data_IF_975621431624
#
_entry.id   IF_975621431624
#
_cell.length_a   1.000
_cell.length_b   1.000
_cell.length_c   1.000
_cell.angle_alpha   90.00
_cell.angle_beta   90.00
_cell.angle_gamma   90.00
#
_symmetry.space_group_name_H-M   'P 1'
#
loop_
_entity.id
_entity.type
_entity.pdbx_description
1 polymer ?
#
# COMPACT_ATOMS: atom_id res chain seq x y z
N UNK A 1 -14.57 -3.02 -9.79
CA UNK A 1 -13.87 -3.63 -11.19
C UNK A 1 -12.55 -2.89 -11.29
N UNK A 2 -11.77 -3.91 -11.86
CA UNK A 2 -10.51 -3.16 -12.82
C UNK A 2 -10.71 -2.63 -14.20
N UNK A 3 -10.41 -0.98 -14.60
CA UNK A 3 -10.70 -0.44 -15.28
C UNK A 3 -9.80 -0.90 -16.39
N UNK A 4 -10.51 -0.71 -17.78
CA UNK A 4 -10.09 -1.71 -18.73
C UNK A 4 -8.33 -1.24 -19.17
N UNK A 5 -7.83 0.05 -18.60
CA UNK A 5 -6.60 -0.33 -18.75
C UNK A 5 -5.60 -0.91 -18.19
N UNK A 6 -6.60 -1.50 -16.72
CA UNK A 6 -5.86 -2.03 -15.71
C UNK A 6 -5.01 -1.59 -14.72
N UNK A 7 -4.60 -2.20 -13.80
CA UNK A 7 -3.82 -0.84 -13.15
C UNK A 7 -2.26 -1.61 -12.35
N UNK A 8 -1.97 -0.71 -12.30
CA UNK A 8 -0.19 -1.00 -11.44
C UNK A 8 0.06 -1.69 -10.63
N UNK A 9 0.23 -2.80 -9.87
CA UNK A 9 1.01 -3.54 -8.88
C UNK A 9 2.42 -3.08 -8.46
N UNK A 10 2.85 -1.84 -7.27
CA UNK A 10 3.91 -1.83 -7.08
C UNK A 10 4.57 -1.97 -6.02
N UNK A 11 5.98 -2.26 -6.03
CA UNK A 11 6.91 -2.43 -5.07
C UNK A 11 6.64 -1.93 -3.58
N UNK A 12 6.21 -2.48 -2.49
CA UNK A 12 5.98 -1.69 -0.83
C UNK A 12 7.18 -0.79 -0.26
N UNK A 13 8.28 -1.43 -0.85
CA UNK A 13 9.29 -0.84 -0.40
C UNK A 13 10.20 0.48 -0.78
N UNK A 14 10.12 0.97 -2.09
CA UNK A 14 10.41 2.12 -2.01
C UNK A 14 9.26 3.69 -2.54
N UNK A 15 9.94 4.22 -2.61
CA UNK A 15 9.09 5.54 -2.78
C UNK A 15 9.33 5.51 -4.76
N UNK A 16 10.18 5.20 -5.12
CA UNK A 16 10.05 5.19 -6.69
C UNK A 16 9.45 4.41 -7.13
N UNK A 17 8.25 4.65 -8.54
CA UNK A 17 7.20 3.97 -8.55
C UNK A 17 7.69 2.56 -9.51
N UNK A 18 8.46 1.68 -8.91
CA UNK A 18 8.82 0.15 -9.15
C UNK A 18 7.31 -0.49 -9.78
N UNK A 19 6.65 -0.60 -10.68
CA UNK A 19 5.54 -1.94 -11.42
C UNK A 19 6.11 -2.83 -11.33
N UNK A 20 5.54 -4.01 -10.62
CA UNK A 20 6.43 -5.60 -10.26
C UNK A 20 5.37 -6.13 -11.32
N UNK A 21 4.14 -5.51 -11.99
CA UNK A 21 3.14 -6.45 -12.76
C UNK A 21 1.68 -5.26 -12.54
N UNK A 22 1.11 -5.99 -13.88
CA UNK A 22 -0.12 -5.31 -14.23
C UNK A 22 -1.47 -6.11 -13.52
N UNK A 23 -2.68 -5.70 -12.97
CA UNK A 23 -3.79 -6.58 -12.98
C UNK A 23 -4.46 -5.85 -14.26
N UNK A 24 -5.26 -6.86 -15.01
CA UNK A 24 -6.50 -6.40 -16.24
C UNK A 24 -7.97 -7.01 -16.12
N UNK A 25 -8.76 -6.29 -16.38
CA UNK A 25 -9.87 -6.96 -16.64
C UNK A 25 -9.90 -8.34 -16.29
N UNK A 26 -10.49 -8.94 -16.02
CA UNK A 26 -10.41 -10.48 -15.56
C UNK A 26 -10.05 -10.88 -14.36
N UNK A 27 -8.73 -10.35 -13.77
CA UNK A 27 -7.96 -10.51 -12.81
C UNK A 27 -8.79 -9.86 -11.37
N UNK A 28 -9.73 -9.81 -11.32
CA UNK A 28 -10.43 -9.40 -10.16
C UNK A 28 -9.96 -9.99 -8.83
N UNK A 29 -9.90 -11.01 -8.46
CA UNK A 29 -9.60 -12.69 -8.23
C UNK A 29 -8.46 -12.43 -7.08
N UNK A 30 -7.55 -11.71 -8.21
CA UNK A 30 -6.19 -11.73 -7.55
C UNK A 30 -6.09 -11.57 -6.26
N UNK A 31 -5.29 -11.75 -5.57
CA UNK A 31 -4.89 -11.10 -4.01
C UNK A 31 -3.67 -11.39 -3.80
N UNK A 32 -2.62 -12.18 -4.61
CA UNK A 32 -1.07 -12.65 -4.59
C UNK A 32 -0.20 -12.51 -5.63
N UNK A 33 0.91 -12.02 -5.74
CA UNK A 33 1.95 -11.68 -6.65
C UNK A 33 2.61 -13.29 -7.20
N UNK A 34 2.16 -14.18 -6.40
CA UNK A 34 2.83 -15.05 -6.46
C UNK A 34 2.91 -15.90 -7.79
N UNK A 35 4.15 -15.88 -8.83
CA UNK A 35 4.24 -16.48 -9.84
C UNK A 35 4.05 -14.86 -11.50
N UNK A 36 3.55 -13.98 -10.15
CA UNK A 36 3.36 -12.51 -11.28
C UNK A 36 4.41 -11.86 -11.77
N UNK A 37 5.37 -12.01 -10.27
CA UNK A 37 6.55 -10.82 -10.63
C UNK A 37 7.78 -11.43 -10.09
N UNK A 38 8.42 -11.28 -10.45
CA UNK A 38 9.58 -12.12 -10.47
C UNK A 38 10.27 -10.70 -9.28
N UNK A 39 10.31 -11.13 -8.04
CA UNK A 39 10.43 -9.77 -7.35
C UNK A 39 12.66 -10.14 -6.49
N UNK A 40 13.46 -9.43 -7.23
CA UNK A 40 14.65 -9.36 -6.69
C UNK A 40 14.78 -8.55 -5.75
N UNK A 41 15.36 -9.35 -4.47
CA UNK A 41 15.56 -8.47 -3.42
C UNK A 41 16.34 -7.38 -3.56
N UNK A 42 16.08 -5.80 -3.40
CA UNK A 42 16.78 -4.65 -3.55
C UNK A 42 18.52 -5.04 -3.30
N UNK A 43 19.37 -4.31 -4.54
CA UNK A 43 20.86 -4.73 -4.26
C UNK A 43 21.52 -4.71 -2.68
N UNK A 44 22.08 -5.39 -2.18
CA UNK A 44 22.62 -5.55 -0.92
C UNK A 44 21.74 -5.79 0.11
N UNK A 45 20.84 -5.92 -0.13
CA UNK A 45 20.07 -6.73 0.92
C UNK A 45 20.71 -8.09 1.47
N UNK A 46 20.20 -7.98 2.90
CA UNK A 46 20.57 -9.47 3.92
C UNK A 46 19.89 -10.55 3.58
N UNK A 47 18.73 -10.26 2.96
CA UNK A 47 17.28 -11.48 3.49
C UNK A 47 16.34 -11.60 2.13
N UNK A 48 17.10 -12.20 0.96
CA UNK A 48 16.51 -12.37 0.13
C UNK A 48 15.31 -12.82 0.31
N UNK A 49 14.59 -13.86 0.94
CA UNK A 49 14.01 -15.11 1.81
C UNK A 49 12.39 -14.42 2.00
N UNK A 50 12.80 -13.49 2.76
CA UNK A 50 11.66 -12.50 3.52
C UNK A 50 10.73 -11.93 2.69
N UNK A 51 11.17 -11.34 1.23
CA UNK A 51 10.16 -11.08 0.01
C UNK A 51 9.40 -11.89 -0.43
N UNK A 52 9.38 -13.27 -1.21
CA UNK A 52 9.20 -14.71 -1.16
C UNK A 52 7.97 -15.49 -0.17
N UNK A 53 8.44 -14.41 0.72
CA UNK A 53 7.67 -15.12 2.14
C UNK A 53 5.75 -13.85 2.35
N UNK A 54 6.27 -13.13 1.58
CA UNK A 54 4.84 -12.00 1.42
C UNK A 54 4.41 -11.47 0.37
N UNK A 55 4.10 -12.74 -0.21
CA UNK A 55 3.26 -12.72 -1.84
C UNK A 55 2.06 -11.91 -2.11
N UNK A 56 1.41 -11.93 -0.84
CA UNK A 56 -0.04 -11.12 -0.65
C UNK A 56 0.42 -10.03 -0.93
N UNK A 57 -1.21 -8.81 -1.55
CA UNK A 57 -1.28 -7.20 -2.14
C UNK A 57 -1.25 -6.87 -1.05
N UNK A 58 -0.74 -6.06 -0.45
CA UNK A 58 -1.46 -5.37 0.50
C UNK A 58 -2.21 -4.30 0.81
N UNK A 59 -3.24 -3.93 1.01
CA UNK A 59 -3.95 -2.99 0.65
C UNK A 59 -2.91 -1.67 1.24
N UNK A 60 -3.36 -0.39 0.11
CA UNK A 60 -2.75 0.85 1.29
C UNK A 60 -4.07 2.07 0.77
N UNK A 61 -4.48 3.18 1.50
CA UNK A 61 -5.01 4.24 1.29
C UNK A 61 -4.44 5.23 0.84
N UNK A 62 -5.10 6.37 0.12
CA UNK A 62 -4.50 7.69 0.33
C UNK A 62 -5.66 8.91 0.23
N UNK A 63 -5.39 9.60 0.68
CA UNK A 63 -6.46 11.01 1.08
C UNK A 63 -6.51 11.04 -0.27
N UNK A 64 -8.34 11.44 -0.78
CA UNK A 64 -7.98 11.59 -1.80
C UNK A 64 -7.79 13.07 -2.43
N UNK A 65 -6.66 13.00 -3.06
CA UNK A 65 -5.74 14.34 -3.26
C UNK A 65 -6.08 14.50 -4.92
N UNK A 66 -7.16 15.77 -4.45
CA UNK A 66 -7.63 16.51 -5.76
C UNK A 66 -6.64 16.59 -6.98
N UNK A 67 -5.04 16.62 -6.39
CA UNK A 67 -4.16 17.13 -6.71
C UNK A 67 -3.12 16.08 -6.87
N UNK A 68 -2.01 15.61 -8.19
CA UNK A 68 -1.48 14.90 -8.78
C UNK A 68 0.03 16.36 -8.15
N UNK A 69 0.92 15.85 -6.95
CA UNK A 69 1.26 17.05 -6.39
C UNK A 69 1.30 17.73 -5.58
N UNK A 70 0.15 17.23 -4.22
CA UNK A 70 0.00 17.44 -2.84
C UNK A 70 1.26 17.58 -2.61
N UNK A 71 2.34 18.30 -2.12
CA UNK A 71 3.48 18.54 -1.50
C UNK A 71 2.96 18.66 -0.41
N UNK A 72 3.68 17.71 1.26
CA UNK A 72 3.49 17.77 2.54
C UNK A 72 2.34 18.96 3.07
N UNK A 73 1.27 18.63 3.46
CA UNK A 73 0.01 19.46 4.12
C UNK A 73 0.98 19.71 5.69
N UNK A 74 1.09 21.26 5.37
CA UNK A 74 1.33 21.96 6.23
C UNK A 74 0.52 22.35 7.36
N UNK A 75 -0.22 21.18 7.80
CA UNK A 75 -1.23 21.37 9.02
C UNK A 75 0.17 21.22 10.71
N UNK A 76 0.08 22.14 11.58
CA UNK A 76 0.75 21.76 12.53
C UNK A 76 0.09 21.30 13.72
N UNK A 77 -1.17 20.13 13.47
CA UNK A 77 -1.47 19.30 14.93
C UNK A 77 -0.95 18.32 14.60
N UNK A 78 0.33 17.82 14.74
CA UNK A 78 1.38 16.60 15.04
C UNK A 78 2.31 17.57 16.49
N UNK A 79 1.37 16.66 17.46
CA UNK A 79 1.86 17.06 18.62
C UNK A 79 2.29 15.98 19.40
N UNK A 80 3.42 15.41 19.51
CA UNK A 80 3.97 14.10 19.83
C UNK A 80 4.95 13.54 18.42
N UNK A 81 6.11 14.17 18.55
CA UNK A 81 7.38 13.52 17.22
C UNK A 81 7.88 12.53 18.03
N UNK A 82 8.10 11.84 17.16
CA UNK A 82 9.24 11.06 16.32
C UNK A 82 9.06 10.56 15.05
N UNK A 83 9.77 10.84 14.35
CA UNK A 83 10.68 10.35 13.12
C UNK A 83 10.62 11.28 11.45
N UNK A 84 11.94 12.00 11.08
CA UNK A 84 11.71 12.76 9.92
C UNK A 84 11.50 11.90 8.97
N UNK A 85 10.04 11.54 8.22
CA UNK A 85 9.99 11.15 6.93
C UNK A 85 9.41 12.52 6.31
N UNK A 86 9.19 12.53 5.34
CA UNK A 86 8.40 13.96 4.66
C UNK A 86 6.66 13.06 4.96
N UNK A 87 5.99 13.71 5.77
CA UNK A 87 4.35 13.89 6.26
C UNK A 87 4.30 13.46 4.49
N UNK A 88 3.30 12.28 4.61
CA UNK A 88 2.89 12.42 2.96
C UNK A 88 0.98 12.93 3.24
N UNK A 89 0.99 13.36 4.38
CA UNK A 89 -0.19 13.74 4.50
C UNK A 89 -1.56 13.45 4.03
N UNK A 90 -1.56 12.22 3.16
CA UNK A 90 -2.60 12.10 1.97
C UNK A 90 -2.03 10.24 2.13
N UNK A 91 -1.03 9.39 2.56
CA UNK A 91 -0.66 8.25 2.61
C UNK A 91 -1.24 7.10 3.39
N UNK A 92 -1.65 6.12 3.88
CA UNK A 92 -2.51 5.49 4.79
C UNK A 92 -1.93 4.07 4.71
N UNK A 93 -1.17 3.32 5.00
CA UNK A 93 -1.08 2.00 5.22
C UNK A 93 -2.15 1.57 6.92
N UNK A 94 -1.88 2.46 7.71
CA UNK A 94 -2.51 2.77 9.32
C UNK A 94 -3.53 3.61 8.87
N UNK A 95 -5.17 3.50 9.28
CA UNK A 95 -6.19 4.54 8.92
C UNK A 95 -6.99 4.16 10.17
N UNK A 96 -7.66 4.97 10.95
CA UNK A 96 -8.61 4.83 11.91
C UNK A 96 -9.88 4.71 11.18
N UNK A 97 -10.57 3.50 11.78
CA UNK A 97 -12.45 3.66 10.76
C UNK A 97 -13.20 4.60 10.32
N UNK A 98 -12.79 5.73 10.58
CA UNK A 98 -13.33 7.03 9.86
C UNK A 98 -12.00 7.67 9.08
N UNK A 99 -11.01 7.07 8.80
CA UNK A 99 -9.95 7.22 8.03
C UNK A 99 -8.91 8.45 7.97
N UNK A 100 -8.86 8.61 9.44
CA UNK A 100 -7.92 9.55 9.73
C UNK A 100 -6.34 8.88 10.14
N UNK A 101 -5.38 9.70 10.07
CA UNK A 101 -3.92 9.06 10.41
C UNK A 101 -4.25 8.39 11.33
N UNK A 102 -3.27 7.46 11.66
CA UNK A 102 -3.39 6.25 12.88
C UNK A 102 -1.75 5.98 13.24
N UNK A 103 -1.22 6.11 14.16
CA UNK A 103 0.06 5.55 14.47
C UNK A 103 0.25 3.95 15.02
N UNK A 104 -0.89 3.60 15.65
CA UNK A 104 -0.86 2.17 16.03
C UNK A 104 -0.70 0.84 14.65
N UNK A 105 -0.74 -0.06 14.17
CA UNK A 105 -0.85 -1.26 13.92
C UNK A 105 -1.93 -2.39 13.80
N UNK A 106 -2.94 -1.87 14.83
CA UNK A 106 -4.12 -2.12 14.75
C UNK A 106 -5.00 -1.81 13.89
N UNK A 107 -4.95 -0.81 13.22
CA UNK A 107 -5.46 -0.20 12.44
C UNK A 107 -5.43 -0.06 11.05
N UNK A 108 -4.37 -0.79 10.76
CA UNK A 108 -3.93 -1.54 9.20
C UNK A 108 -4.86 -1.61 8.39
N UNK A 109 -4.80 -0.84 7.10
CA UNK A 109 -6.11 -1.36 6.37
C UNK A 109 -6.57 -2.45 5.98
N UNK A 110 -5.58 -3.31 5.78
CA UNK A 110 -5.61 -5.10 5.26
C UNK A 110 -5.44 -5.75 6.75
N UNK A 111 -4.85 -5.17 7.74
CA UNK A 111 -4.35 -5.96 8.96
C UNK A 111 -2.75 -6.31 9.30
N UNK A 112 -2.42 -6.10 10.82
CA UNK A 112 -1.20 -6.20 10.34
C UNK A 112 -0.33 -7.56 9.82
N UNK A 113 1.32 -7.44 9.20
CA UNK A 113 1.42 -8.49 8.59
C UNK A 113 2.26 -9.53 9.63
N UNK A 114 2.09 -10.27 9.09
CA UNK A 114 3.11 -12.12 9.85
C UNK A 114 4.08 -11.20 10.83
N UNK A 115 4.76 -10.40 10.29
CA UNK A 115 6.15 -10.05 11.49
C UNK A 115 5.83 -9.92 12.28
N UNK A 116 4.33 -8.95 12.96
CA UNK A 116 4.72 -8.28 13.84
C UNK A 116 3.50 -9.07 15.15
N UNK A 117 3.19 -9.87 14.66
CA UNK A 117 2.05 -9.99 15.79
C UNK A 117 1.83 -11.82 16.15
N UNK A 118 2.07 -12.31 17.46
CA UNK A 118 1.82 -14.02 17.60
C UNK A 118 0.71 -14.25 16.78
N UNK A 119 -0.76 -13.24 16.52
CA UNK A 119 -1.38 -13.78 15.31
C UNK A 119 -1.91 -12.97 14.24
N UNK A 120 -1.42 -13.17 13.33
CA UNK A 120 -1.12 -12.62 11.66
C UNK A 120 -3.13 -12.13 11.61
N UNK A 121 -3.29 -10.32 11.27
CA UNK A 121 -4.74 -10.33 11.06
C UNK A 121 -4.38 -9.90 10.06
N UNK A 122 -3.99 -9.95 8.92
CA UNK A 122 -3.67 -9.64 7.64
C UNK A 122 -4.48 -10.58 7.09
N UNK A 123 -5.43 -9.82 6.20
CA UNK A 123 -6.44 -10.20 4.96
C UNK A 123 -6.16 -9.92 3.77
N UNK A 124 -5.66 -10.89 3.39
CA UNK A 124 -5.69 -10.80 1.56
C UNK A 124 -7.20 -10.20 1.04
N UNK A 125 -6.32 -9.32 0.21
CA UNK A 125 -8.09 -8.25 -0.13
C UNK A 125 -7.78 -8.36 -2.09
N UNK A 126 -8.95 -8.65 -2.60
CA UNK A 126 -8.97 -8.12 -4.06
C UNK A 126 -8.76 -6.80 -4.15
N UNK A 127 -8.33 -6.03 -5.76
CA UNK A 127 -8.66 -4.75 -6.01
C UNK A 127 -9.92 -4.15 -5.41
N UNK A 128 -10.86 -4.83 -6.06
CA UNK A 128 -12.07 -4.39 -5.59
C UNK A 128 -12.73 -4.16 -4.08
N UNK A 129 -12.30 -5.17 -3.13
CA UNK A 129 -12.61 -4.83 -1.92
C UNK A 129 -11.34 -3.92 -1.53
N UNK A 130 -10.30 -3.67 -2.10
CA UNK A 130 -9.02 -2.61 -1.28
C UNK A 130 -10.34 -1.20 -1.87
N UNK A 131 -10.59 -0.63 -2.83
CA UNK A 131 -11.27 0.28 -3.23
C UNK A 131 -11.97 0.42 -2.68
N UNK A 132 -13.04 -0.45 -2.01
CA UNK A 132 -14.47 -0.47 -1.46
C UNK A 132 -13.81 0.06 -0.06
N UNK A 133 -12.90 -0.62 0.44
CA UNK A 133 -12.05 -0.30 2.04
C UNK A 133 -11.71 1.11 2.14
N UNK A 134 -10.74 1.36 1.14
CA UNK A 134 -10.26 2.79 0.98
C UNK A 134 -11.59 3.84 1.12
N UNK A 135 -12.83 3.50 0.30
CA UNK A 135 -13.71 4.46 -0.53
C UNK A 135 -14.96 4.51 1.57
N UNK A 136 -14.51 3.02 2.06
CA UNK A 136 -15.44 3.07 3.23
C UNK A 136 -14.64 4.16 4.54
N UNK A 137 -13.38 4.40 4.29
CA UNK A 137 -12.54 5.79 5.13
C UNK A 137 -12.81 6.79 4.28
N UNK A 138 -13.38 7.10 3.54
CA UNK A 138 -13.58 8.24 2.81
C UNK A 138 -12.03 8.09 2.17
N UNK A 139 -11.32 7.87 1.94
CA UNK A 139 -10.16 7.70 0.79
C UNK A 139 -10.32 6.84 -0.33
N UNK A 140 -9.32 7.42 -0.79
CA UNK A 140 -8.97 6.42 -2.22
C UNK A 140 -7.97 5.46 -2.37
N UNK A 141 -7.48 5.33 -3.84
CA UNK A 141 -6.05 4.35 -3.66
C UNK A 141 -4.39 5.23 -3.99
N UNK A 142 -4.08 4.70 -3.46
CA UNK A 142 -2.58 5.78 -3.64
C UNK A 142 -1.91 5.67 -5.04
N UNK A 143 -1.48 6.82 -5.39
CA UNK A 143 -0.78 6.27 -6.92
C UNK A 143 0.68 6.28 -6.49
N UNK A 144 1.43 5.86 -5.43
CA UNK A 144 2.48 5.57 -4.93
C UNK A 144 2.63 4.50 -3.76
N UNK A 145 3.81 4.21 -3.67
CA UNK A 145 3.49 3.40 -2.44
C UNK A 145 3.99 4.15 -0.94
N UNK A 146 3.25 3.49 -0.22
CA UNK A 146 3.26 4.01 1.19
C UNK A 146 4.44 3.87 2.07
N UNK A 147 5.36 3.55 1.36
CA UNK A 147 6.59 3.32 1.77
C UNK A 147 7.12 3.65 3.21
N UNK A 148 7.35 2.80 4.45
CA UNK A 148 7.56 3.09 5.99
C UNK A 148 6.47 3.89 6.81
N UNK A 149 5.64 3.67 6.21
CA UNK A 149 3.81 4.09 6.53
C UNK A 149 3.37 2.96 7.99
N UNK A 150 4.22 1.94 8.18
CA UNK A 150 3.52 0.89 8.88
C UNK A 150 3.18 -0.52 8.36
N UNK A 151 2.79 -1.08 9.24
CA UNK A 151 1.93 -2.55 8.93
C UNK A 151 3.00 -3.54 8.13
N UNK A 152 4.11 -3.10 8.37
CA UNK A 152 4.75 -4.11 7.48
C UNK A 152 4.98 -4.36 5.90
N UNK A 153 4.14 -3.27 5.39
CA UNK A 153 3.87 -3.51 3.95
C UNK A 153 4.95 -3.61 3.55
N UNK A 154 6.11 -2.73 3.73
CA UNK A 154 7.45 -2.79 3.10
C UNK A 154 7.59 -3.83 2.34
N UNK A 155 7.61 -5.12 2.77
CA UNK A 155 7.62 -6.34 2.49
C UNK A 155 6.61 -7.26 1.74
N UNK A 156 5.59 -6.47 1.43
CA UNK A 156 4.49 -6.25 0.29
C UNK A 156 4.38 -6.05 -0.85
N UNK A 157 4.09 -6.45 -1.93
CA UNK A 157 3.45 -5.77 -2.89
C UNK A 157 2.18 -4.93 -2.77
N UNK A 158 1.79 -3.57 -3.15
CA UNK A 158 0.11 -2.78 -2.88
C UNK A 158 0.07 -2.75 -3.80
N UNK A 159 -1.37 -2.45 -3.74
CA UNK A 159 -2.16 -1.91 -4.38
C UNK A 159 -2.19 -0.17 -5.08
N UNK A 160 -2.47 -0.02 -6.50
CA UNK A 160 -2.06 1.60 -6.32
C UNK A 160 -3.45 2.10 -7.33
N UNK A 161 -3.80 3.47 -7.23
CA UNK A 161 -4.49 3.37 -8.43
C UNK A 161 -3.61 4.46 -9.70
N UNK A 162 -2.72 3.79 -10.04
CA UNK A 162 -1.95 4.11 -11.30
C UNK A 162 -2.65 2.94 -12.55
N UNK A 163 -2.86 3.57 -13.94
CA UNK A 163 -3.63 2.77 -14.94
C UNK A 163 -2.17 1.96 -15.17
N UNK A 164 -1.86 1.24 -16.02
CA UNK A 164 -0.96 0.04 -16.95
C UNK A 164 -1.46 0.38 -18.57
N UNK A 165 -0.28 0.48 -19.36
CA UNK A 165 1.29 0.65 -18.74
C UNK A 165 0.81 2.22 -18.13
N UNK A 166 1.96 2.90 -17.42
CA UNK A 166 2.10 4.05 -17.19
C UNK A 166 2.78 4.94 -18.23
N UNK A 167 1.65 5.99 -18.24
CA UNK A 167 1.93 7.21 -19.33
C UNK A 167 3.31 7.68 -19.48
#
# INVERSE_FOLDING_TARGET
LIPSVGVAILAGYTQEIKVLFCLLPGDEAITTAEGRATWPPPPGSSYPQHWAAHPEIAAQCCAASNTPNAGASNTSDALHGNSSMPDPGNCRRRATPEGLASDTDEDCVAGASHARVSLPTFKAMTYGDTVAKCEALGLGLCNQSCVYQGCYYNMHPVYSGLPCPLP
#
